data_IF_506647008731
#
_entry.id   IF_506647008731
#
_cell.length_a   1.000
_cell.length_b   1.000
_cell.length_c   1.000
_cell.angle_alpha   90.00
_cell.angle_beta   90.00
_cell.angle_gamma   90.00
#
_symmetry.space_group_name_H-M   'P 1'
#
loop_
_entity.id
_entity.type
_entity.pdbx_description
1 polymer ?
#
# COMPACT_ATOMS: atom_id res chain seq x y z
N UNK A 1 -9.33 -24.14 -10.80
CA UNK A 1 -10.67 -23.89 -10.69
C UNK A 1 -10.75 -22.30 -10.24
N UNK A 2 -10.75 -21.24 -11.08
CA UNK A 2 -10.64 -19.93 -10.12
C UNK A 2 -12.53 -19.34 -10.10
N UNK A 3 -13.31 -20.05 -9.08
CA UNK A 3 -14.09 -19.57 -8.49
C UNK A 3 -14.76 -17.90 -9.15
N UNK A 4 -15.55 -17.41 -9.80
CA UNK A 4 -15.83 -16.20 -10.30
C UNK A 4 -16.70 -15.51 -8.78
N UNK A 5 -15.77 -14.72 -8.38
CA UNK A 5 -16.41 -13.84 -7.12
C UNK A 5 -17.79 -13.59 -6.88
N UNK A 6 -18.37 -13.76 -5.92
CA UNK A 6 -19.48 -13.10 -6.02
C UNK A 6 -20.07 -11.98 -6.22
N UNK A 7 -20.51 -11.51 -7.12
CA UNK A 7 -20.89 -10.35 -7.53
C UNK A 7 -21.35 -8.57 -6.44
N UNK A 8 -22.19 -9.49 -5.54
CA UNK A 8 -22.74 -8.80 -4.28
C UNK A 8 -21.97 -8.81 -3.30
N UNK A 9 -20.97 -10.04 -2.71
CA UNK A 9 -19.98 -10.12 -1.83
C UNK A 9 -18.89 -9.02 -2.06
N UNK A 10 -18.22 -8.93 -3.32
CA UNK A 10 -17.47 -8.12 -3.97
C UNK A 10 -17.79 -6.77 -3.52
N UNK A 11 -18.92 -6.34 -4.26
CA UNK A 11 -19.58 -5.12 -3.97
C UNK A 11 -19.75 -4.68 -2.80
N UNK A 12 -19.98 -5.54 -1.56
CA UNK A 12 -19.73 -5.48 -0.25
C UNK A 12 -18.36 -5.11 0.54
N UNK A 13 -17.72 -5.86 -0.24
CA UNK A 13 -16.01 -5.86 0.36
C UNK A 13 -15.63 -4.53 -0.20
N UNK A 14 -15.61 -4.00 -1.44
CA UNK A 14 -15.48 -3.00 -1.77
C UNK A 14 -16.07 -1.55 -0.88
N UNK A 15 -17.34 -1.39 -0.12
CA UNK A 15 -18.02 -0.37 -0.03
C UNK A 15 -17.37 -0.36 1.32
N UNK A 16 -16.50 -0.84 2.08
CA UNK A 16 -15.58 -1.21 3.23
C UNK A 16 -14.17 -0.55 3.06
N UNK A 17 -13.96 -1.22 1.49
CA UNK A 17 -12.45 -1.18 1.09
C UNK A 17 -12.05 0.61 1.68
N UNK A 18 -10.79 0.95 2.00
CA UNK A 18 -10.16 2.05 2.21
C UNK A 18 -9.38 2.20 0.68
N UNK A 19 -10.10 3.56 0.65
CA UNK A 19 -10.24 3.87 -1.00
C UNK A 19 -8.37 4.14 -1.35
N UNK A 20 -7.91 4.78 -0.45
CA UNK A 20 -6.72 4.56 -1.04
C UNK A 20 -5.49 3.38 -1.50
N UNK A 21 -6.16 2.49 -1.06
CA UNK A 21 -5.23 1.25 -1.17
C UNK A 21 -6.21 1.05 -2.07
N UNK A 22 -7.35 0.89 -2.69
CA UNK A 22 -8.21 0.79 -3.59
C UNK A 22 -7.14 1.26 -4.96
N UNK A 23 -6.73 2.73 -4.91
CA UNK A 23 -6.34 3.23 -6.17
C UNK A 23 -4.97 2.46 -6.26
N UNK A 24 -4.16 2.21 -5.52
CA UNK A 24 -3.11 1.87 -5.56
C UNK A 24 -3.46 0.23 -6.44
N UNK A 25 -4.04 -0.66 -5.48
CA UNK A 25 -4.31 -2.06 -6.53
C UNK A 25 -4.88 -1.49 -7.76
N UNK A 26 -5.88 -0.86 -7.80
CA UNK A 26 -6.83 -0.23 -9.30
C UNK A 26 -5.28 0.32 -10.59
N UNK A 27 -4.56 1.34 -9.96
CA UNK A 27 -3.50 1.29 -10.60
C UNK A 27 -2.06 0.18 -10.93
N UNK A 28 -2.04 -0.41 -10.14
CA UNK A 28 -0.96 -1.67 -10.16
C UNK A 28 -1.71 -2.89 -11.13
N UNK A 29 -2.87 -2.59 -11.53
CA UNK A 29 -3.92 -3.46 -12.32
C UNK A 29 -3.59 -3.50 -13.16
N UNK A 30 -4.17 -1.65 -13.78
CA UNK A 30 -4.38 -1.34 -14.93
C UNK A 30 -3.34 -0.49 -15.62
N UNK A 31 -2.28 0.00 -15.20
CA UNK A 31 -0.99 0.38 -15.42
C UNK A 31 -1.45 2.33 -15.82
N UNK A 32 -3.22 2.27 -15.17
CA UNK A 32 -3.35 3.80 -15.92
C UNK A 32 -3.39 5.26 -15.05
N UNK A 33 -2.38 5.75 -15.44
CA UNK A 33 -1.72 6.59 -15.12
C UNK A 33 -2.49 7.89 -14.26
N UNK A 34 -4.04 7.93 -14.73
CA UNK A 34 -4.94 8.62 -14.07
C UNK A 34 -5.46 8.69 -12.63
N UNK A 35 -5.34 7.02 -12.32
CA UNK A 35 -5.44 6.93 -10.68
C UNK A 35 -4.14 7.60 -10.14
N UNK A 36 -3.16 7.89 -10.31
CA UNK A 36 -2.30 8.57 -9.72
C UNK A 36 -2.26 10.38 -10.05
N UNK A 37 -3.62 11.03 -10.22
CA UNK A 37 -3.61 12.12 -10.54
C UNK A 37 -4.77 12.41 -10.26
N UNK A 38 -4.91 14.07 -10.29
CA UNK A 38 -6.53 14.61 -9.37
C UNK A 38 -7.74 14.06 -10.93
N UNK A 39 -8.53 13.62 -10.11
CA UNK A 39 -8.95 14.29 -8.59
C UNK A 39 -8.81 12.96 -7.12
N UNK A 40 -7.90 11.99 -7.82
CA UNK A 40 -7.57 10.74 -7.35
C UNK A 40 -6.08 10.52 -6.31
N UNK A 41 -5.84 11.71 -6.21
CA UNK A 41 -4.92 12.04 -4.98
C UNK A 41 -5.36 12.17 -3.78
N UNK A 42 -5.42 11.52 -2.63
CA UNK A 42 -5.98 11.57 -1.29
C UNK A 42 -5.70 13.17 -0.46
N UNK A 43 -6.25 13.69 0.15
CA UNK A 43 -5.80 14.71 0.91
C UNK A 43 -6.12 14.54 2.47
N UNK A 44 -4.39 14.93 3.17
CA UNK A 44 -4.53 14.91 4.17
C UNK A 44 -4.98 15.82 5.10
N UNK A 45 -5.97 14.95 5.67
CA UNK A 45 -6.61 15.66 6.85
C UNK A 45 -5.86 16.10 8.25
N UNK A 46 -5.31 17.60 8.60
CA UNK A 46 -5.08 17.62 10.08
C UNK A 46 -5.90 17.43 11.23
N UNK A 47 -6.66 16.48 10.94
CA UNK A 47 -7.54 15.87 12.06
C UNK A 47 -6.79 14.98 12.45
N UNK A 48 -6.91 14.76 13.87
CA UNK A 48 -5.84 13.19 14.40
C UNK A 48 -6.70 12.30 14.41
N UNK A 49 -7.93 11.77 14.07
CA UNK A 49 -8.96 11.21 13.56
C UNK A 49 -8.73 10.40 11.62
N UNK A 50 -7.85 9.69 11.24
CA UNK A 50 -8.21 9.09 10.14
C UNK A 50 -9.19 9.43 9.37
N UNK A 51 -9.36 10.47 8.38
CA UNK A 51 -10.54 10.68 7.30
C UNK A 51 -10.74 8.97 6.75
N UNK A 52 -11.37 8.50 7.00
CA UNK A 52 -11.91 7.31 6.29
C UNK A 52 -12.31 7.77 4.69
N UNK A 53 -13.29 8.90 4.31
CA UNK A 53 -13.10 9.30 3.10
C UNK A 53 -11.86 9.66 2.30
N UNK A 54 -10.50 9.58 2.65
CA UNK A 54 -9.34 10.19 2.48
C UNK A 54 -9.30 11.79 1.58
N UNK A 55 -10.05 12.41 2.05
CA UNK A 55 -10.43 14.01 1.48
C UNK A 55 -11.64 13.69 -0.12
N UNK A 56 -11.83 12.43 -0.36
CA UNK A 56 -12.65 12.36 -1.66
C UNK A 56 -14.24 12.94 -1.59
N UNK A 57 -14.63 13.31 -2.91
CA UNK A 57 -15.78 13.71 -3.16
C UNK A 57 -16.97 12.81 -3.28
N UNK A 58 -17.92 12.63 -2.65
CA UNK A 58 -18.58 10.92 -2.83
C UNK A 58 -18.89 10.91 -3.95
N UNK A 59 -18.60 11.42 -4.97
CA UNK A 59 -18.97 11.10 -6.83
C UNK A 59 -17.62 10.82 -6.85
N UNK A 60 -16.32 10.46 -6.49
CA UNK A 60 -15.15 10.06 -6.66
C UNK A 60 -14.80 9.52 -5.82
N UNK A 61 -15.56 8.71 -4.50
CA UNK A 61 -15.70 7.73 -4.11
C UNK A 61 -16.51 6.54 -4.79
N UNK A 62 -17.68 7.13 -5.62
CA UNK A 62 -18.20 6.39 -6.05
C UNK A 62 -18.03 5.74 -7.15
N UNK A 63 -17.23 6.56 -8.38
CA UNK A 63 -16.93 6.38 -8.93
C UNK A 63 -15.05 5.25 -8.85
N UNK A 64 -14.94 5.94 -7.65
CA UNK A 64 -13.49 4.29 -7.29
C UNK A 64 -13.73 3.34 -7.30
N UNK A 65 -14.88 3.00 -6.40
CA UNK A 65 -15.72 1.95 -6.18
C UNK A 65 -16.31 1.07 -7.14
N UNK A 66 -16.95 1.88 -7.95
CA UNK A 66 -17.46 1.40 -9.93
C UNK A 66 -15.87 0.96 -10.56
N UNK A 67 -15.05 1.47 -10.62
CA UNK A 67 -14.21 1.42 -11.72
C UNK A 67 -13.50 -0.06 -11.13
N UNK A 68 -13.46 -0.02 -9.83
CA UNK A 68 -13.09 -1.22 -8.97
C UNK A 68 -13.87 -2.55 -9.43
N UNK A 69 -14.72 -2.39 -9.13
CA UNK A 69 -15.57 -3.28 -9.15
C UNK A 69 -15.68 -3.87 -11.00
N UNK A 70 -15.82 -3.15 -11.95
CA UNK A 70 -15.40 -3.52 -13.05
C UNK A 70 -14.06 -4.07 -12.74
N UNK A 71 -12.81 -3.57 -12.95
CA UNK A 71 -11.46 -3.72 -12.77
C UNK A 71 -11.51 -5.39 -12.11
N UNK A 72 -11.99 -5.88 -11.31
CA UNK A 72 -11.77 -7.40 -10.08
C UNK A 72 -13.22 -8.19 -10.67
N UNK A 73 -14.05 -7.60 -11.77
CA UNK A 73 -15.36 -8.60 -12.50
C UNK A 73 -14.13 -9.16 -13.05
N UNK A 74 -13.61 -8.79 -14.09
CA UNK A 74 -12.89 -8.67 -15.78
C UNK A 74 -11.89 -9.49 -15.25
N UNK A 75 -11.90 -10.76 -15.37
CA UNK A 75 -10.63 -11.83 -14.83
C UNK A 75 -9.61 -12.13 -16.06
N UNK A 76 -9.03 -10.65 -16.45
CA UNK A 76 -8.52 -11.14 -17.51
C UNK A 76 -7.25 -10.16 -17.79
N UNK A 77 -6.95 -9.50 -16.40
CA UNK A 77 -5.81 -8.60 -15.87
C UNK A 77 -4.85 -9.84 -15.55
N UNK A 78 -3.49 -9.21 -16.00
CA UNK A 78 -2.26 -9.86 -15.61
C UNK A 78 -2.00 -8.00 -14.97
N UNK A 79 -1.32 -7.94 -13.41
CA UNK A 79 -0.91 -6.68 -13.38
C UNK A 79 0.26 -6.26 -14.48
N UNK A 80 -0.25 -4.90 -14.67
CA UNK A 80 0.63 -3.93 -15.54
C UNK A 80 2.04 -3.65 -15.09
N UNK A 81 1.95 -3.61 -13.78
CA UNK A 81 3.49 -3.30 -12.91
C UNK A 81 3.21 -4.23 -11.88
N UNK A 82 4.20 -5.72 -12.48
CA UNK A 82 4.55 -6.63 -11.25
C UNK A 82 5.16 -5.86 -10.05
N UNK A 83 6.08 -5.04 -10.00
CA UNK A 83 6.86 -4.85 -9.37
C UNK A 83 7.22 -2.97 -9.67
N UNK A 84 6.80 -2.12 -9.19
CA UNK A 84 7.10 -0.73 -9.05
C UNK A 84 8.54 -0.56 -8.83
N UNK A 85 9.04 0.42 -9.69
CA UNK A 85 10.73 1.18 -9.14
C UNK A 85 10.78 2.10 -7.95
N UNK A 86 11.72 2.19 -7.62
CA UNK A 86 11.77 3.21 -6.20
C UNK A 86 11.38 4.74 -6.83
N UNK A 87 11.12 4.96 -7.83
CA UNK A 87 10.39 6.58 -8.46
C UNK A 87 9.15 6.16 -8.40
N UNK A 88 8.48 5.42 -9.13
CA UNK A 88 6.96 4.96 -9.24
C UNK A 88 6.66 4.65 -7.60
N UNK A 89 7.15 4.13 -6.43
CA UNK A 89 6.62 3.86 -5.44
C UNK A 89 6.41 5.19 -4.39
N UNK A 90 7.77 5.91 -4.82
CA UNK A 90 7.39 6.98 -3.83
C UNK A 90 6.48 8.23 -4.26
N UNK A 91 5.79 7.74 -5.88
CA UNK A 91 5.18 8.85 -6.57
C UNK A 91 3.48 7.71 -5.72
N UNK A 92 3.23 6.50 -5.79
CA UNK A 92 2.34 5.71 -5.44
C UNK A 92 2.20 6.22 -4.25
N UNK A 93 2.76 6.08 -3.07
CA UNK A 93 3.43 6.78 -1.89
C UNK A 93 2.42 7.68 -1.71
N UNK A 94 3.24 9.14 -2.41
CA UNK A 94 2.83 10.38 -2.13
C UNK A 94 1.13 10.78 -2.80
N UNK A 95 0.96 9.91 -3.49
CA UNK A 95 -0.57 10.15 -3.82
C UNK A 95 -1.66 9.72 -2.65
N UNK A 96 -1.16 8.17 -2.29
CA UNK A 96 -1.85 7.48 -1.03
C UNK A 96 -2.46 8.67 0.14
N UNK A 97 -1.26 9.26 0.47
CA UNK A 97 -0.40 10.12 1.66
C UNK A 97 -1.79 11.71 1.53
N UNK A 98 -1.77 11.78 0.02
CA UNK A 98 -1.78 13.28 0.14
C UNK A 98 -0.51 14.40 0.09
N UNK A 99 0.20 14.14 0.40
CA UNK A 99 1.74 14.41 0.57
C UNK A 99 2.98 13.64 -0.03
N UNK A 100 3.82 14.65 -0.11
CA UNK A 100 5.26 14.31 -1.01
C UNK A 100 5.85 13.66 0.15
N UNK A 101 6.11 12.43 -0.20
CA UNK A 101 7.04 11.27 0.16
C UNK A 101 8.62 11.74 0.02
N UNK A 102 9.36 11.39 0.95
CA UNK A 102 10.82 11.65 1.02
C UNK A 102 11.43 10.54 0.34
N UNK A 103 12.41 10.64 -0.69
CA UNK A 103 12.72 9.32 -1.86
C UNK A 103 13.93 8.17 -0.59
N UNK A 104 14.30 8.47 0.73
CA UNK A 104 14.71 7.51 1.56
C UNK A 104 13.77 6.67 2.06
N UNK A 105 12.54 6.68 2.00
CA UNK A 105 11.52 5.85 2.43
C UNK A 105 11.36 4.88 1.27
N UNK A 106 11.42 4.82 0.04
CA UNK A 106 11.37 4.19 -1.00
C UNK A 106 12.15 2.36 -0.60
N UNK A 107 13.14 2.53 -0.22
CA UNK A 107 14.15 1.63 -0.29
C UNK A 107 13.40 0.27 0.59
N UNK A 108 13.06 1.14 2.11
CA UNK A 108 12.88 0.45 3.15
C UNK A 108 11.31 0.00 2.96
N UNK A 109 9.97 0.52 1.95
CA UNK A 109 9.21 0.33 1.32
C UNK A 109 9.31 -0.79 0.49
N UNK A 110 9.69 -0.76 -0.48
CA UNK A 110 10.15 -1.87 -1.22
C UNK A 110 10.38 -3.78 0.12
N UNK A 111 11.22 -3.28 0.88
CA UNK A 111 11.45 -4.23 1.95
C UNK A 111 10.53 -4.73 2.36
N UNK A 112 9.76 -3.55 2.77
CA UNK A 112 8.62 -4.20 3.79
C UNK A 112 7.36 -4.74 2.84
N UNK A 113 7.35 -4.08 1.72
CA UNK A 113 6.05 -4.80 0.73
C UNK A 113 6.40 -5.94 0.35
N UNK A 114 7.90 -6.40 0.16
CA UNK A 114 8.52 -7.63 -0.20
C UNK A 114 8.72 -7.80 -1.78
N UNK A 115 9.04 -6.04 -2.31
CA UNK A 115 9.69 -6.18 -3.70
C UNK A 115 10.58 -6.07 -3.82
N UNK A 116 11.85 -6.32 -2.38
CA UNK A 116 12.78 -6.02 -2.62
C UNK A 116 13.40 -7.36 -1.68
N UNK A 117 14.33 -8.76 -1.71
CA UNK A 117 14.47 -8.97 -0.97
C UNK A 117 14.88 -8.53 0.53
N UNK A 118 14.17 -9.03 1.56
CA UNK A 118 15.04 -8.47 2.92
C UNK A 118 16.53 -8.63 3.09
N UNK A 119 16.80 -7.65 2.73
CA UNK A 119 18.47 -7.44 2.55
C UNK A 119 19.02 -8.13 3.63
N UNK A 120 19.69 -9.56 2.98
CA UNK A 120 20.12 -10.16 4.11
C UNK A 120 21.79 -9.72 4.99
N UNK A 121 21.28 -8.34 5.39
CA UNK A 121 22.03 -7.79 6.07
C UNK A 121 22.11 -8.49 7.46
N UNK A 122 21.39 -9.33 7.71
CA UNK A 122 22.23 -10.39 8.73
C UNK A 122 23.69 -10.96 7.78
N UNK A 123 24.61 -10.15 7.07
CA UNK A 123 25.70 -10.68 7.02
C UNK A 123 25.73 -11.52 8.86
N UNK A 124 26.38 -12.49 8.26
CA UNK A 124 26.31 -13.25 9.87
C UNK A 124 27.53 -12.16 11.00
N UNK A 125 26.86 -11.60 11.52
CA UNK A 125 27.97 -10.68 12.26
C UNK A 125 28.87 -11.55 12.50
N UNK A 126 30.26 -11.34 11.81
CA UNK A 126 31.25 -12.38 12.32
C UNK A 126 31.61 -12.80 14.03
N UNK A 127 30.88 -13.72 14.05
CA UNK A 127 31.08 -14.17 15.75
C UNK A 127 31.50 -13.62 16.87
N UNK A 128 31.32 -12.30 17.23
CA UNK A 128 32.25 -11.55 17.95
C UNK A 128 31.74 -12.77 18.98
N UNK A 129 33.21 -13.25 19.79
CA UNK A 129 32.74 -13.95 21.25
C UNK A 129 32.14 -13.10 21.63
N UNK A 130 30.73 -14.04 22.23
CA UNK A 130 29.32 -13.25 23.39
C UNK A 130 30.26 -12.76 24.49
N UNK A 131 30.23 -11.73 24.66
CA UNK A 131 30.26 -11.48 26.39
C UNK A 131 29.42 -12.29 27.44
N UNK A 132 29.18 -13.41 27.90
CA UNK A 132 29.00 -13.84 28.87
C UNK A 132 27.27 -13.58 29.60
N UNK A 133 28.07 -11.65 29.50
CA UNK A 133 26.59 -11.18 30.35
C UNK A 133 26.72 -9.75 29.76
N UNK A 134 25.42 -9.53 28.56
CA UNK A 134 24.95 -8.37 27.83
C UNK A 134 23.61 -7.94 28.79
N UNK A 135 24.03 -6.94 29.51
CA UNK A 135 22.66 -6.29 30.19
C UNK A 135 21.59 -6.25 29.13
N UNK A 136 20.29 -6.72 28.90
CA UNK A 136 19.42 -6.36 27.71
C UNK A 136 18.59 -5.84 28.62
N UNK A 137 17.97 -4.04 28.67
CA UNK A 137 16.92 -3.55 29.00
C UNK A 137 15.89 -3.45 27.80
N UNK A 138 14.64 -4.10 28.24
CA UNK A 138 13.56 -4.23 27.12
C UNK A 138 12.60 -3.37 27.66
N UNK A 139 12.45 -1.70 26.43
CA UNK A 139 11.59 -1.01 27.43
C UNK A 139 10.33 -1.12 25.80
N UNK A 140 8.72 -1.40 26.17
CA UNK A 140 7.98 -1.41 26.06
C UNK A 140 7.33 -3.04 26.04
N UNK A 141 6.27 -3.17 25.81
CA UNK A 141 5.44 -4.53 25.59
C UNK A 141 4.26 -4.32 24.47
N UNK A 142 4.52 -3.69 23.66
CA UNK A 142 3.85 -3.92 22.42
C UNK A 142 3.23 -5.47 21.79
N UNK A 143 2.64 -4.93 20.82
CA UNK A 143 2.05 -6.09 19.76
C UNK A 143 3.43 -7.18 19.00
N UNK A 144 4.22 -5.76 19.14
CA UNK A 144 6.13 -6.35 18.20
C UNK A 144 6.75 -6.83 19.26
N UNK A 145 6.92 -6.95 20.68
CA UNK A 145 7.86 -6.71 21.73
C UNK A 145 7.34 -7.99 22.11
#
# INVERSE_FOLDING_TARGET
>A
MSATPDHNRLQAALAEADLRVLLMVMFQISGEERWLQEPYRARRDVKLIADEDAGFTPDVQAEIRAAALQMLTDQAHSPAHPVPDEALLERMMSVCLGEQVAPEYAPTMREQMGFAPVMDSLTPLKAVPVRSQLPVIIVGAGISG
#
